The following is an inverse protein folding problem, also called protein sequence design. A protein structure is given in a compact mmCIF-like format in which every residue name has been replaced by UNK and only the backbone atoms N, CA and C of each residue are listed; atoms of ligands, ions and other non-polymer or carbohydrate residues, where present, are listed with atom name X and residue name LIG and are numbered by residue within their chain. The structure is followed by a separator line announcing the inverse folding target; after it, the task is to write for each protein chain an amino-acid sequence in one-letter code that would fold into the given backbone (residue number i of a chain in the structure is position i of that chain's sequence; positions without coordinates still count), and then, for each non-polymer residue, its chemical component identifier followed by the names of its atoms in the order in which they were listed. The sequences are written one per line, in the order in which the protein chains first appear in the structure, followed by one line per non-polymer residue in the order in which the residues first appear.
data_IF_256798860176
#
_entry.id   IF_256798860176
#
_cell.length_a   1.000
_cell.length_b   1.000
_cell.length_c   1.000
_cell.angle_alpha   90.00
_cell.angle_beta   90.00
_cell.angle_gamma   90.00
#
_symmetry.space_group_name_H-M   'P 1'
#
loop_
_entity.id
_entity.type
_entity.pdbx_description
1 polymer ?
#
# COMPACT_ATOMS: atom_id res chain seq x y z
N UNK A 1 14.54 -1.95 11.01
CA UNK A 1 13.70 -1.42 9.75
C UNK A 1 12.63 -2.49 8.99
N UNK A 2 11.74 -2.55 9.44
CA UNK A 2 10.55 -3.64 8.31
C UNK A 2 9.93 -2.88 7.22
N UNK A 3 10.09 -4.05 6.40
CA UNK A 3 9.18 -3.48 5.23
C UNK A 3 7.86 -2.75 5.50
N UNK A 4 6.88 -3.02 5.91
CA UNK A 4 5.78 -2.54 6.30
C UNK A 4 6.00 -0.63 7.12
N UNK A 5 6.92 -0.50 7.71
CA UNK A 5 7.40 0.92 7.97
C UNK A 5 7.82 1.49 7.10
N UNK A 6 8.61 1.47 6.39
CA UNK A 6 9.19 1.93 4.96
C UNK A 6 8.08 1.86 3.90
N UNK A 7 7.16 0.98 3.58
CA UNK A 7 6.28 1.42 2.64
C UNK A 7 5.37 2.16 2.72
N UNK A 8 4.74 2.34 4.26
CA UNK A 8 3.90 3.45 5.09
C UNK A 8 4.91 4.82 5.02
N UNK A 9 5.92 5.03 5.02
CA UNK A 9 6.84 6.03 4.55
C UNK A 9 7.03 6.41 3.28
N UNK A 10 7.23 5.53 2.58
CA UNK A 10 7.28 6.03 0.44
C UNK A 10 5.51 6.58 0.44
N UNK A 11 4.86 5.59 0.88
CA UNK A 11 3.05 6.35 0.60
C UNK A 11 2.97 7.70 0.55
N UNK A 12 3.45 8.57 2.22
CA UNK A 12 3.48 9.67 2.85
C UNK A 12 4.41 10.45 1.90
N UNK A 13 5.50 10.20 1.71
CA UNK A 13 6.31 10.78 1.24
C UNK A 13 5.98 11.37 -0.30
N UNK A 14 5.15 10.29 -1.14
CA UNK A 14 5.13 10.36 -2.34
C UNK A 14 3.53 10.85 -2.53
N UNK A 15 2.82 11.23 -1.34
CA UNK A 15 1.85 11.64 -1.35
C UNK A 15 0.44 10.96 -1.34
N UNK A 16 0.75 9.18 -1.63
CA UNK A 16 -0.29 8.87 -2.18
C UNK A 16 -1.37 8.73 -1.00
N UNK A 17 -1.30 8.72 0.25
CA UNK A 17 -2.10 8.69 0.94
C UNK A 17 -3.64 9.96 1.06
N UNK A 18 -3.14 10.47 -0.11
CA UNK A 18 -3.94 11.70 -0.65
C UNK A 18 -5.46 10.88 -0.92
N UNK A 19 -4.96 10.09 -1.61
CA UNK A 19 -5.90 9.53 -2.72
C UNK A 19 -6.26 8.18 -2.73
N UNK A 20 -6.48 7.84 -4.16
CA UNK A 20 -6.61 6.31 -4.61
C UNK A 20 -5.09 6.29 -5.27
N UNK A 21 -3.92 5.12 -5.05
CA UNK A 21 -2.89 4.56 -5.94
C UNK A 21 -2.55 3.05 -6.26
N UNK A 22 -2.00 3.16 -7.38
CA UNK A 22 -2.13 1.87 -7.35
C UNK A 22 -0.73 1.66 -7.65
N UNK A 23 -0.29 -0.04 -7.75
CA UNK A 23 0.51 -0.60 -7.21
C UNK A 23 2.01 -0.19 -8.33
N UNK A 24 1.63 -0.40 -9.67
CA UNK A 24 2.65 0.43 -10.27
C UNK A 24 2.78 1.83 -10.55
N UNK A 25 1.95 2.33 -9.73
CA UNK A 25 2.75 4.03 -9.25
C UNK A 25 3.60 3.77 -7.98
N UNK A 26 3.17 3.06 -7.10
CA UNK A 26 4.59 2.93 -5.95
C UNK A 26 5.15 2.04 -6.52
N UNK A 27 5.70 1.16 -7.71
CA UNK A 27 6.60 0.56 -8.13
C UNK A 27 7.32 1.51 -8.53
N UNK A 28 7.38 2.22 -9.32
CA UNK A 28 7.80 3.30 -10.14
C UNK A 28 8.40 4.67 -8.89
N UNK A 29 7.91 4.86 -8.05
CA UNK A 29 8.01 5.75 -6.42
C UNK A 29 9.26 5.16 -6.24
N UNK A 30 9.36 4.08 -5.44
CA UNK A 30 9.51 3.07 -4.51
C UNK A 30 10.74 2.00 -4.48
N UNK A 31 10.64 1.14 -5.88
CA UNK A 31 10.88 0.41 -5.98
C UNK A 31 12.62 0.40 -6.44
N UNK A 32 13.31 1.57 -6.83
CA UNK A 32 14.78 1.70 -7.06
C UNK A 32 15.41 2.06 -5.17
N UNK A 33 14.20 2.68 -3.82
CA UNK A 33 14.46 2.83 -2.90
C UNK A 33 14.64 1.73 -2.05
N UNK A 34 13.60 0.80 -2.16
CA UNK A 34 13.46 -0.99 -1.60
C UNK A 34 14.77 -1.48 -1.93
N UNK A 35 15.26 -1.75 -3.40
CA UNK A 35 16.15 -2.15 -4.26
C UNK A 35 17.81 -2.17 -3.40
N UNK A 36 17.85 -0.99 -3.06
CA UNK A 36 19.21 -0.20 -2.59
C UNK A 36 19.11 0.12 -1.37
N UNK A 37 18.22 -0.30 0.06
CA UNK A 37 18.08 -0.79 1.29
C UNK A 37 18.07 -2.26 1.33
N UNK A 38 17.54 -3.30 0.82
CA UNK A 38 17.55 -4.17 0.75
C UNK A 38 18.55 -5.36 -0.51
N UNK A 39 19.73 -4.83 -0.70
CA UNK A 39 20.20 -5.12 -1.88
C UNK A 39 20.30 -6.51 -2.11
N UNK A 40 20.37 -7.23 -0.81
CA UNK A 40 20.51 -9.10 -1.06
C UNK A 40 18.97 -9.73 -1.90
N UNK A 41 18.06 -9.02 -1.90
CA UNK A 41 16.59 -9.07 -2.11
C UNK A 41 16.66 -9.21 -3.23
N UNK A 42 16.24 -10.17 -4.02
CA UNK A 42 16.46 -10.69 -5.80
C UNK A 42 14.91 -10.46 -6.07
N UNK A 43 13.53 -10.60 -5.13
CA UNK A 43 12.29 -10.34 -5.30
C UNK A 43 11.40 -9.28 -4.48
N UNK A 44 12.33 -7.64 -4.47
CA UNK A 44 11.43 -6.53 -3.91
C UNK A 44 10.14 -6.65 -4.47
N UNK A 45 9.10 -6.69 -5.35
CA UNK A 45 8.50 -6.47 -6.14
C UNK A 45 7.43 -7.47 -5.32
N UNK A 46 7.95 -8.61 -4.62
CA UNK A 46 7.29 -9.26 -4.16
C UNK A 46 6.96 -9.50 -3.04
N UNK A 47 8.21 -8.67 -2.18
CA UNK A 47 8.24 -8.16 -1.06
C UNK A 47 7.41 -7.15 -0.79
N UNK A 48 7.37 -6.36 -1.57
CA UNK A 48 6.32 -5.19 -1.71
C UNK A 48 4.38 -5.85 -1.23
N UNK A 49 4.48 -6.71 -2.43
CA UNK A 49 3.08 -6.99 -2.73
C UNK A 49 2.86 -7.38 -1.58
N UNK A 50 3.52 -8.67 -1.27
CA UNK A 50 3.22 -9.75 0.45
C UNK A 50 3.06 -8.49 1.47
N UNK A 51 3.95 -7.07 1.55
CA UNK A 51 3.65 -6.15 2.78
C UNK A 51 2.59 -5.95 2.70
N UNK A 52 2.21 -4.71 1.15
CA UNK A 52 0.48 -4.29 0.76
C UNK A 52 -0.51 -5.03 1.37
N UNK A 53 -0.46 -6.81 1.13
CA UNK A 53 -1.76 -7.29 1.31
C UNK A 53 -1.46 -7.35 3.05
N UNK A 54 -0.73 -7.97 3.63
CA UNK A 54 -0.62 -7.79 4.78
C UNK A 54 -1.12 -6.48 5.83
N UNK A 55 -0.57 -5.18 5.10
CA UNK A 55 -1.43 -3.64 5.54
C UNK A 55 -2.51 -3.68 5.42
N UNK A 56 -3.04 -4.48 4.22
CA UNK A 56 -4.55 -4.46 4.17
C UNK A 56 -5.10 -5.21 4.92
N UNK A 57 -4.42 -6.18 5.31
CA UNK A 57 -5.69 -7.11 6.65
C UNK A 57 -5.31 -6.54 7.69
N UNK A 58 -4.49 -5.91 7.87
CA UNK A 58 -4.47 -4.67 9.19
C UNK A 58 -5.00 -4.00 9.21
N UNK A 59 -6.12 -3.27 8.25
CA UNK A 59 -7.03 -2.02 7.73
C UNK A 59 -6.25 -1.04 7.92
N UNK A 60 -4.60 -1.12 7.11
CA UNK A 60 -4.13 -0.12 7.51
C UNK A 60 -4.53 0.50 5.35
N UNK A 61 -4.09 -0.27 4.81
CA UNK A 61 -4.82 0.08 3.78
C UNK A 61 -6.29 -0.74 3.01
N UNK A 62 -7.09 -0.27 2.21
CA UNK A 62 -8.11 -0.32 1.74
C UNK A 62 -7.54 -0.94 -0.01
N UNK A 63 -8.41 -2.17 0.20
CA UNK A 63 -8.08 -2.97 -1.65
C UNK A 63 -9.48 -2.06 -2.03
N UNK A 64 -9.30 -1.54 -3.29
CA UNK A 64 -10.10 -1.11 -4.02
C UNK A 64 -10.70 -1.72 -5.21
N UNK A 65 -9.74 -2.10 -6.18
CA UNK A 65 -9.80 -2.89 -6.99
C UNK A 65 -8.24 -3.57 -7.80
N UNK A 66 -8.34 -4.44 -8.32
CA UNK A 66 -7.15 -5.15 -9.00
C UNK A 66 -5.80 -4.24 -8.98
N UNK A 67 -4.80 -4.15 -8.19
CA UNK A 67 -3.58 -3.46 -8.24
C UNK A 67 -4.12 -2.01 -7.99
N UNK A 68 -5.04 -1.60 -7.16
CA UNK A 68 -5.71 -0.22 -6.62
C UNK A 68 -5.59 -0.17 -5.19
N UNK A 69 -4.93 0.27 -4.60
CA UNK A 69 -4.90 1.03 -3.06
C UNK A 69 -5.33 2.20 -2.60
N UNK A 70 -5.82 2.29 -1.61
CA UNK A 70 -6.11 3.45 -0.79
C UNK A 70 -5.99 3.53 1.03
N UNK A 71 -5.28 4.79 0.97
CA UNK A 71 -5.16 4.62 2.83
C UNK A 71 -6.35 4.77 3.35
N UNK A 72 -5.96 4.12 4.50
CA UNK A 72 -7.73 3.79 5.64
C UNK A 72 -6.93 4.94 6.76
N UNK A 73 -7.86 6.43 6.57
CA UNK A 73 -7.39 7.60 7.17
C UNK A 73 -8.97 8.06 7.79
N UNK A 74 -9.01 8.56 8.93
CA UNK A 74 -10.04 8.28 10.00
C UNK A 74 -11.01 9.56 9.03
N UNK A 75 -10.18 10.26 8.42
CA UNK A 75 -11.26 11.13 7.10
C UNK A 75 -11.98 10.29 5.96
N UNK A 76 -12.08 9.21 6.10
CA UNK A 76 -12.29 8.52 4.74
C UNK A 76 -13.24 7.99 5.65
N UNK A 77 -13.81 7.25 6.98
CA UNK A 77 -13.95 6.08 7.55
C UNK A 77 -15.92 6.03 6.60
N UNK A 78 -16.58 7.11 6.37
CA UNK A 78 -17.83 6.62 5.51
C UNK A 78 -16.79 5.64 3.57
N UNK A 79 -16.38 6.48 3.36
CA UNK A 79 -15.90 5.27 2.61
C UNK A 79 -15.44 3.84 2.55
N UNK A 80 -14.66 3.61 4.10
CA UNK A 80 -14.25 2.05 4.30
C UNK A 80 -15.91 1.67 4.41
N UNK A 81 -17.08 2.21 5.13
CA UNK A 81 -17.65 0.95 5.60
C UNK A 81 -18.70 1.22 4.51
N UNK A 82 -18.55 1.58 3.39
CA UNK A 82 -19.14 1.33 1.99
C UNK A 82 -18.39 0.48 1.41
N UNK A 83 -16.82 0.58 1.19
CA UNK A 83 -16.44 -0.61 0.30
C UNK A 83 -16.18 -1.95 1.19
N UNK A 84 -16.55 -2.06 2.92
CA UNK A 84 -17.00 -3.01 3.30
C UNK A 84 -18.22 -4.02 3.26
N UNK A 85 -19.19 -3.16 3.17
CA UNK A 85 -20.17 -3.28 2.52
C UNK A 85 -20.64 -4.08 1.24
N UNK A 86 -19.72 -3.28 0.62
CA UNK A 86 -19.79 -3.45 -1.19
C UNK A 86 -19.33 -5.11 -1.44
N UNK A 87 -17.89 -5.45 -0.83
CA UNK A 87 -17.52 -6.33 -0.85
C UNK A 87 -17.79 -7.79 -0.19
N UNK A 88 -19.36 -7.69 0.94
CA UNK A 88 -19.73 -8.49 2.26
C UNK A 88 -20.95 -9.19 1.03
N UNK A 89 -21.26 -8.85 -0.54
CA UNK A 89 -22.19 -9.55 -1.24
C UNK A 89 -21.64 -10.92 -1.94
#
# INVERSE_FOLDING_TARGET
MTWKSEIKKEIVKHGLDLGTFTLQEFYRYSLTHFENIYKDNTTCEASIRANLQKLRDEGYLIFIEKGVYKVSSIENKEFIEFVERYHKK
#
